data_IF_716094724807
#
_entry.id   IF_716094724807
#
_cell.length_a   1.000
_cell.length_b   1.000
_cell.length_c   1.000
_cell.angle_alpha   90.00
_cell.angle_beta   90.00
_cell.angle_gamma   90.00
#
_symmetry.space_group_name_H-M   'P 1'
#
loop_
_entity.id
_entity.type
_entity.pdbx_description
1 polymer ?
#
# COMPACT_ATOMS: atom_id res chain seq x y z
N UNK A 1 -11.30 39.07 0.51
CA UNK A 1 -11.78 37.63 -0.05
C UNK A 1 -10.88 36.85 -0.38
N UNK A 2 -10.71 36.19 0.71
CA UNK A 2 -10.11 34.69 0.82
C UNK A 2 -10.83 34.03 0.01
N UNK A 3 -10.26 33.37 -0.87
CA UNK A 3 -10.37 32.22 -1.79
C UNK A 3 -9.93 31.39 -0.89
N UNK A 4 -10.72 29.91 -0.34
CA UNK A 4 -10.54 28.97 0.22
C UNK A 4 -10.27 27.87 -1.06
N UNK A 5 -9.06 27.96 -1.21
CA UNK A 5 -8.46 26.94 -2.77
C UNK A 5 -9.14 25.58 -1.52
N UNK A 6 -9.81 25.01 -1.75
CA UNK A 6 -10.54 23.93 -1.23
C UNK A 6 -9.76 22.68 -2.26
N UNK A 7 -8.55 22.20 -2.16
CA UNK A 7 -7.61 21.08 -2.91
C UNK A 7 -8.87 20.08 -3.57
N UNK A 8 -8.22 20.30 -4.69
CA UNK A 8 -9.80 18.64 -4.99
C UNK A 8 -8.88 17.67 -4.98
N UNK A 9 -9.19 16.46 -3.76
CA UNK A 9 -9.03 15.34 -4.06
C UNK A 9 -9.89 14.34 -4.47
N UNK A 10 -9.17 13.04 -5.10
CA UNK A 10 -10.09 12.26 -6.17
C UNK A 10 -9.58 11.21 -5.12
N UNK A 11 -11.23 10.46 -4.30
CA UNK A 11 -10.81 9.01 -4.17
C UNK A 11 -10.75 7.88 -5.51
N UNK A 12 -9.68 7.13 -4.60
CA UNK A 12 -9.71 6.02 -5.52
C UNK A 12 -10.12 4.73 -4.20
N UNK A 13 -10.50 3.50 -4.92
CA UNK A 13 -10.32 2.14 -3.82
C UNK A 13 -9.68 1.34 -4.05
N UNK A 14 -9.04 1.17 -3.38
CA UNK A 14 -7.97 -0.49 -3.25
C UNK A 14 -8.40 -1.37 -4.18
N UNK A 15 -8.45 -2.03 -4.90
CA UNK A 15 -8.81 -3.40 -5.63
C UNK A 15 -7.91 -4.62 -5.95
N UNK A 16 -8.41 -5.64 -5.18
CA UNK A 16 -7.77 -6.75 -5.30
C UNK A 16 -8.37 -7.42 -6.69
N UNK A 17 -8.71 -6.80 -7.71
CA UNK A 17 -9.60 -6.97 -8.62
C UNK A 17 -8.28 -7.87 -9.75
N UNK A 18 -7.89 -9.08 -10.09
CA UNK A 18 -7.10 -9.58 -11.12
C UNK A 18 -5.80 -9.20 -10.18
N UNK A 19 -5.30 -9.58 -9.36
CA UNK A 19 -3.49 -9.36 -8.88
C UNK A 19 -2.97 -8.19 -9.18
N UNK A 20 -3.58 -7.26 -9.47
CA UNK A 20 -3.48 -5.55 -9.66
C UNK A 20 -2.78 -4.81 -8.29
N UNK A 21 -3.46 -5.29 -7.54
CA UNK A 21 -3.05 -4.60 -6.18
C UNK A 21 -2.32 -5.81 -5.42
N UNK A 22 -1.00 -5.74 -4.70
CA UNK A 22 -0.40 -6.86 -4.32
C UNK A 22 0.79 -5.98 -2.89
N UNK A 23 0.08 -6.47 -1.62
CA UNK A 23 1.55 -6.50 -0.97
C UNK A 23 2.47 -7.52 -0.99
N UNK A 24 3.65 -7.75 -1.10
CA UNK A 24 4.40 -8.80 -0.73
C UNK A 24 5.19 -8.40 0.20
N UNK A 25 5.38 -9.64 1.32
CA UNK A 25 6.55 -9.39 2.11
C UNK A 25 7.43 -10.49 1.89
N UNK A 26 8.95 -9.90 1.69
CA UNK A 26 10.65 -10.11 1.28
C UNK A 26 11.19 -10.28 2.58
N UNK A 27 11.76 -11.58 2.84
CA UNK A 27 12.14 -12.14 4.29
C UNK A 27 13.47 -12.55 4.16
N UNK A 28 14.38 -11.82 4.24
CA UNK A 28 15.88 -11.80 3.91
C UNK A 28 16.44 -12.82 4.87
N UNK A 29 17.37 -14.08 4.38
CA UNK A 29 17.74 -15.20 5.12
C UNK A 29 19.33 -14.76 4.85
N UNK A 30 19.78 -14.27 6.96
CA UNK A 30 20.89 -13.89 6.81
C UNK A 30 22.28 -14.82 6.42
N UNK A 31 21.92 -15.98 6.42
CA UNK A 31 22.81 -16.82 5.74
C UNK A 31 22.61 -17.47 4.23
N UNK A 32 23.59 -16.95 3.57
CA UNK A 32 23.45 -17.78 2.39
C UNK A 32 22.39 -17.13 1.60
N UNK A 33 21.83 -15.80 0.97
CA UNK A 33 21.66 -15.48 0.39
C UNK A 33 20.51 -15.34 -0.30
N UNK A 34 19.31 -16.26 0.23
CA UNK A 34 18.33 -16.33 -0.08
C UNK A 34 17.08 -15.52 0.49
N UNK A 35 15.92 -15.23 -0.21
CA UNK A 35 14.46 -14.64 0.13
C UNK A 35 13.43 -15.47 -0.18
N UNK A 36 12.83 -15.45 0.74
CA UNK A 36 11.53 -15.82 0.67
C UNK A 36 10.47 -14.68 0.67
N UNK A 37 9.43 -14.81 -0.63
CA UNK A 37 8.54 -14.40 -0.90
C UNK A 37 7.46 -14.50 -0.33
N UNK A 38 6.61 -13.65 0.31
CA UNK A 38 4.80 -13.58 0.75
C UNK A 38 4.04 -12.84 0.33
N UNK A 39 2.65 -12.90 -0.44
CA UNK A 39 1.74 -11.97 -0.85
C UNK A 39 0.91 -12.57 0.26
N UNK A 40 -0.03 -11.35 0.49
CA UNK A 40 -1.40 -10.80 0.87
C UNK A 40 -2.27 -10.66 -0.10
N UNK A 41 -3.46 -12.05 -0.42
CA UNK A 41 -4.45 -12.05 -1.47
C UNK A 41 -5.69 -11.12 -1.00
N UNK A 42 -5.44 -10.54 0.29
CA UNK A 42 -7.06 -10.18 0.70
C UNK A 42 -6.57 -8.35 1.17
N UNK A 43 -6.25 -7.12 0.45
CA UNK A 43 -6.22 -5.99 0.44
C UNK A 43 -7.47 -5.56 0.03
N UNK A 44 -7.66 -3.96 0.75
CA UNK A 44 -9.29 -3.24 0.80
C UNK A 44 -8.58 -1.88 1.58
N UNK A 45 -9.19 -1.00 0.88
CA UNK A 45 -8.98 0.54 1.18
C UNK A 45 -9.35 1.91 0.17
N UNK A 46 -8.99 2.72 1.24
CA UNK A 46 -9.35 4.04 0.24
C UNK A 46 -7.77 5.11 -0.04
N UNK A 47 -8.02 5.64 -0.82
CA UNK A 47 -6.91 7.17 -1.29
C UNK A 47 -7.45 8.31 -1.70
N UNK A 48 -7.34 9.25 -0.40
CA UNK A 48 -7.66 10.91 -1.42
C UNK A 48 -6.19 10.79 -1.77
N UNK A 49 -6.40 11.13 -3.23
CA UNK A 49 -5.47 11.83 -4.31
C UNK A 49 -5.73 13.48 -4.42
N UNK A 50 -4.85 13.90 -4.32
CA UNK A 50 -5.00 15.38 -5.21
C UNK A 50 -3.42 15.46 -6.32
N UNK A 51 -3.78 15.83 -7.04
CA UNK A 51 -2.90 15.96 -8.19
C UNK A 51 -2.06 17.33 -7.64
N UNK A 52 -2.69 18.47 -7.93
CA UNK A 52 -2.89 20.25 -7.36
C UNK A 52 -1.48 20.30 -6.16
N UNK A 53 -1.71 19.64 -4.93
CA UNK A 53 -1.47 19.49 -3.60
C UNK A 53 -1.05 18.26 -3.25
N UNK A 54 -0.39 17.40 -4.00
CA UNK A 54 -0.02 16.02 -3.56
C UNK A 54 0.46 15.55 -2.16
N UNK A 55 1.20 16.53 -1.22
CA UNK A 55 1.39 16.56 0.15
C UNK A 55 0.06 16.12 1.04
N UNK A 56 -0.88 16.72 0.32
CA UNK A 56 -2.40 16.97 1.18
C UNK A 56 -2.56 15.38 1.31
N UNK A 57 -2.62 14.73 0.36
CA UNK A 57 -2.84 13.09 -0.34
C UNK A 57 -2.84 12.10 1.05
N UNK A 58 -3.33 11.69 1.41
CA UNK A 58 -3.84 10.45 2.51
C UNK A 58 -4.85 9.10 2.18
N UNK A 59 -4.98 8.11 2.79
CA UNK A 59 -5.49 7.24 2.87
C UNK A 59 -4.84 6.11 3.49
N UNK A 60 -6.06 4.61 3.79
CA UNK A 60 -5.66 3.51 4.33
C UNK A 60 -5.66 2.57 3.24
N UNK A 61 -4.81 1.46 3.95
CA UNK A 61 -4.48 0.14 3.04
C UNK A 61 -4.85 -0.35 4.32
N UNK A 62 -5.31 -1.87 4.33
CA UNK A 62 -6.11 -2.96 4.95
C UNK A 62 -5.60 -4.21 4.65
N UNK A 63 -4.94 -5.11 4.93
CA UNK A 63 -4.38 -6.35 4.86
C UNK A 63 -5.14 -7.55 5.75
N UNK A 64 -5.93 -8.34 5.26
CA UNK A 64 -5.90 -9.70 6.11
C UNK A 64 -4.59 -10.58 6.48
N UNK A 65 -4.57 -9.93 7.69
CA UNK A 65 -2.84 -11.61 8.21
C UNK A 65 -3.48 -13.09 8.07
N UNK A 66 -4.57 -12.91 7.86
CA UNK A 66 -5.05 -14.35 7.45
C UNK A 66 -4.36 -15.03 6.27
N UNK A 67 -4.51 -13.85 5.37
CA UNK A 67 -4.00 -14.10 3.70
C UNK A 67 -2.96 -14.04 3.62
N UNK A 68 -2.10 -13.67 4.04
CA UNK A 68 -0.78 -13.69 3.86
C UNK A 68 -0.46 -15.33 3.75
N UNK A 69 0.17 -15.48 2.62
CA UNK A 69 0.84 -16.45 1.68
C UNK A 69 2.45 -16.92 0.93
N UNK A 70 3.21 -17.98 1.60
CA UNK A 70 4.87 -18.19 1.03
C UNK A 70 4.66 -19.29 0.22
N UNK A 71 5.19 -19.61 -0.62
CA UNK A 71 5.49 -20.66 -1.36
C UNK A 71 5.85 -22.12 -0.89
N UNK A 72 5.88 -21.85 0.81
CA UNK A 72 6.29 -23.54 1.38
C UNK A 72 5.00 -23.25 2.18
N UNK A 73 4.56 -24.74 2.66
CA UNK A 73 3.62 -25.17 3.72
C UNK A 73 4.34 -24.37 4.91
N UNK A 74 5.39 -25.46 5.29
CA UNK A 74 5.59 -25.39 7.01
C UNK A 74 5.99 -23.63 7.36
N UNK A 75 6.16 -22.78 6.37
CA UNK A 75 6.69 -21.18 6.23
C UNK A 75 5.24 -20.70 6.48
N UNK A 76 4.11 -20.95 5.71
CA UNK A 76 2.86 -20.66 5.68
C UNK A 76 2.50 -21.23 7.43
N UNK A 77 2.46 -21.50 7.99
CA UNK A 77 2.37 -22.08 9.18
C UNK A 77 2.63 -21.13 10.24
N UNK A 78 3.88 -21.44 9.77
CA UNK A 78 4.88 -20.56 10.99
C UNK A 78 4.73 -19.05 11.00
N UNK A 79 4.29 -18.47 9.91
CA UNK A 79 4.01 -16.96 9.58
C UNK A 79 3.03 -16.63 10.54
N UNK A 80 1.90 -17.39 10.78
CA UNK A 80 0.14 -17.44 11.73
C UNK A 80 0.55 -17.70 12.29
N UNK A 81 1.47 -18.45 13.29
CA UNK A 81 1.42 -18.20 14.86
C UNK A 81 2.52 -17.54 15.68
N UNK A 82 1.82 -17.41 16.78
CA UNK A 82 2.18 -16.25 17.97
C UNK A 82 3.61 -15.73 17.69
N UNK A 83 4.35 -16.55 17.93
CA UNK A 83 6.10 -16.67 17.55
C UNK A 83 6.44 -15.05 16.40
N UNK A 84 5.26 -14.87 15.12
CA UNK A 84 5.52 -14.10 14.26
C UNK A 84 4.18 -13.28 13.84
N UNK A 85 3.08 -13.41 13.16
CA UNK A 85 2.40 -12.37 13.19
C UNK A 85 0.67 -12.48 13.80
N UNK A 86 0.89 -13.69 14.35
CA UNK A 86 -0.27 -14.27 15.51
C UNK A 86 -1.93 -13.51 14.85
N UNK A 87 -1.96 -13.92 13.35
CA UNK A 87 -3.12 -14.12 12.58
C UNK A 87 -4.31 -13.99 13.05
N UNK A 88 -4.85 -14.95 13.79
CA UNK A 88 -5.77 -15.60 14.72
C UNK A 88 -5.94 -14.24 16.09
N UNK A 89 -5.03 -13.95 16.56
CA UNK A 89 -5.52 -12.81 17.80
C UNK A 89 -5.66 -11.31 16.92
N UNK A 90 -4.50 -11.09 15.74
CA UNK A 90 -4.72 -9.94 15.27
C UNK A 90 -4.67 -10.01 13.89
N UNK A 91 -5.94 -10.12 13.44
CA UNK A 91 -6.52 -10.42 11.59
C UNK A 91 -6.31 -9.39 11.09
N UNK A 92 -6.12 -7.91 11.28
CA UNK A 92 -5.66 -7.25 10.87
C UNK A 92 -4.29 -6.44 10.42
N UNK A 93 -3.72 -6.04 9.01
CA UNK A 93 -2.41 -5.21 9.25
C UNK A 93 -3.16 -4.11 8.58
N UNK A 94 -3.03 -3.03 9.03
CA UNK A 94 -2.99 -1.62 8.67
C UNK A 94 -1.96 -0.28 8.22
N UNK A 95 -2.83 0.00 7.24
CA UNK A 95 -0.77 1.03 7.05
C UNK A 95 -1.98 2.57 7.08
N UNK A 96 -2.14 3.75 7.36
CA UNK A 96 -2.85 4.56 7.17
C UNK A 96 -1.66 5.65 7.12
N UNK A 97 -1.84 6.07 5.98
CA UNK A 97 -1.03 7.18 5.33
C UNK A 97 -1.19 8.67 5.56
N UNK A 98 -0.82 9.47 6.71
CA UNK A 98 -0.49 11.16 6.47
C UNK A 98 -0.89 11.92 5.96
N UNK A 99 0.36 11.73 5.44
CA UNK A 99 0.66 12.23 3.96
C UNK A 99 1.60 11.94 2.85
N UNK A 100 2.06 12.77 1.93
CA UNK A 100 3.59 13.06 1.16
C UNK A 100 4.45 13.70 1.36
N UNK A 101 5.64 13.13 1.52
CA UNK A 101 6.70 14.71 1.71
C UNK A 101 7.65 14.41 0.07
N UNK A 102 8.94 15.26 0.42
CA UNK A 102 9.56 15.28 -0.93
C UNK A 102 8.93 15.26 -2.11
N UNK A 103 7.84 15.77 -2.57
CA UNK A 103 6.89 15.33 -3.96
C UNK A 103 7.51 16.00 -4.56
N UNK A 104 8.19 15.29 -5.86
CA UNK A 104 8.27 15.65 -6.82
C UNK A 104 7.85 15.12 -8.28
N UNK A 105 7.43 15.97 -9.53
CA UNK A 105 7.22 15.53 -10.42
C UNK A 105 8.18 14.83 -11.61
N UNK A 106 8.29 13.95 -12.07
CA UNK A 106 9.16 14.03 -13.13
C UNK A 106 8.27 13.17 -14.11
N UNK A 107 8.08 13.99 -15.23
CA UNK A 107 7.22 13.90 -16.41
C UNK A 107 5.77 13.60 -15.79
N UNK A 108 5.08 12.00 -15.93
CA UNK A 108 4.31 11.81 -15.44
C UNK A 108 3.63 10.99 -13.94
N UNK A 109 5.16 11.06 -13.76
CA UNK A 109 6.01 10.21 -12.39
C UNK A 109 5.56 11.38 -10.93
N UNK A 110 5.16 10.97 -10.19
CA UNK A 110 5.15 11.51 -8.61
C UNK A 110 6.33 10.89 -8.26
N UNK A 111 7.21 11.41 -7.56
CA UNK A 111 7.88 10.54 -6.57
C UNK A 111 8.13 11.25 -5.14
N UNK A 112 7.72 10.79 -4.03
CA UNK A 112 7.49 11.18 -3.16
C UNK A 112 7.84 10.63 -1.73
N UNK A 113 7.87 10.54 -0.73
CA UNK A 113 8.49 10.10 0.98
C UNK A 113 6.70 9.59 1.16
N UNK A 114 6.10 8.34 1.41
CA UNK A 114 4.83 8.25 2.34
C UNK A 114 4.88 8.07 3.60
N UNK A 115 4.69 8.63 4.05
CA UNK A 115 4.74 9.15 6.11
C UNK A 115 2.99 8.43 6.66
N UNK A 116 3.42 7.68 7.72
CA UNK A 116 2.09 7.46 8.71
C UNK A 116 1.99 6.51 9.39
N UNK A 117 1.38 5.32 9.80
CA UNK A 117 1.03 4.67 10.89
C UNK A 117 1.05 3.25 10.17
N UNK A 118 2.02 2.08 10.48
CA UNK A 118 1.84 1.04 10.25
C UNK A 118 1.09 0.20 11.95
N UNK A 119 0.31 -0.46 11.65
CA UNK A 119 -0.42 -1.62 12.60
C UNK A 119 -0.12 -2.79 12.33
N UNK A 120 0.65 -3.22 12.89
CA UNK A 120 1.04 -4.88 13.17
C UNK A 120 1.16 -5.33 14.23
N UNK A 121 0.40 -6.88 14.51
CA UNK A 121 0.44 -7.65 15.69
C UNK A 121 0.12 -6.82 16.94
N UNK A 122 -0.93 -5.73 16.70
CA UNK A 122 -1.46 -5.18 17.82
C UNK A 122 -0.44 -3.51 18.11
N UNK A 123 0.81 -3.85 17.63
CA UNK A 123 1.62 -2.44 17.84
C UNK A 123 1.86 -1.21 16.45
N UNK A 124 1.93 -0.29 17.36
CA UNK A 124 1.60 0.89 16.17
C UNK A 124 2.92 1.40 15.62
N UNK A 125 3.92 1.66 14.71
CA UNK A 125 5.16 2.19 14.47
C UNK A 125 4.50 3.07 13.19
N UNK A 126 5.34 4.58 13.38
CA UNK A 126 5.74 5.32 12.42
C UNK A 126 6.75 5.09 11.67
N UNK A 127 6.13 4.84 9.88
CA UNK A 127 6.85 4.88 8.91
C UNK A 127 7.11 5.69 7.80
N UNK A 128 8.01 5.76 6.92
CA UNK A 128 8.15 6.69 6.24
C UNK A 128 8.97 5.88 5.34
N UNK A 129 8.87 5.95 3.92
CA UNK A 129 9.53 5.15 2.69
C UNK A 129 9.10 5.75 1.50
N UNK A 130 10.11 5.76 0.25
CA UNK A 130 9.80 6.63 -1.04
C UNK A 130 8.46 5.44 -1.64
N UNK A 131 8.08 6.16 -2.52
CA UNK A 131 7.09 5.75 -3.69
C UNK A 131 6.89 6.46 -4.59
N UNK A 132 6.53 5.64 -6.01
CA UNK A 132 5.90 6.60 -6.93
C UNK A 132 4.35 6.40 -7.31
N UNK A 133 4.49 7.61 -7.73
CA UNK A 133 2.80 7.02 -8.43
C UNK A 133 2.35 7.77 -9.35
N UNK A 134 1.49 6.61 -10.09
CA UNK A 134 1.36 7.45 -11.29
C UNK A 134 -0.34 7.50 -11.63
N UNK A 135 -0.73 9.12 -12.00
CA UNK A 135 -2.44 9.01 -11.86
C UNK A 135 -2.89 8.64 -13.68
N UNK A 136 -3.60 8.29 -14.01
CA UNK A 136 -3.48 7.50 -15.31
C UNK A 136 -5.05 7.98 -15.44
N UNK A 137 -5.54 9.50 -16.39
CA UNK A 137 -6.71 9.82 -16.53
C UNK A 137 -7.27 8.16 -17.26
N UNK A 138 -9.19 8.12 -17.15
CA UNK A 138 -9.45 7.26 -18.08
C UNK A 138 -8.59 5.64 -17.98
N UNK A 139 -7.83 5.75 -17.25
CA UNK A 139 -6.75 4.34 -17.20
C UNK A 139 -7.35 2.84 -17.12
N UNK A 140 -8.90 2.94 -16.56
CA UNK A 140 -9.34 2.00 -16.38
C UNK A 140 -9.80 1.47 -17.12
N UNK A 141 -9.79 1.86 -18.96
CA UNK A 141 -10.45 1.05 -20.01
C UNK A 141 -9.34 0.06 -20.47
N UNK A 142 -7.73 0.72 -19.89
CA UNK A 142 -7.02 -1.04 -20.45
C UNK A 142 -7.23 -1.79 -19.48
N UNK A 143 -8.02 -1.49 -18.24
CA UNK A 143 -7.65 -2.74 -16.98
C UNK A 143 -8.87 -3.95 -17.20
N UNK A 144 -10.23 -3.18 -17.47
CA UNK A 144 -11.51 -4.19 -17.05
C UNK A 144 -12.92 -3.35 -17.93
N UNK A 145 -12.20 -2.75 -19.00
CA UNK A 145 -12.69 -2.00 -20.00
C UNK A 145 -13.49 -0.94 -19.53
N UNK A 146 -13.82 -0.80 -18.45
CA UNK A 146 -14.84 0.30 -17.32
C UNK A 146 -14.26 1.77 -17.73
N UNK A 147 -15.07 2.99 -17.80
CA UNK A 147 -14.95 4.16 -17.76
C UNK A 147 -14.06 4.50 -16.04
N UNK A 148 -13.54 4.96 -15.89
CA UNK A 148 -12.93 5.84 -14.71
C UNK A 148 -10.88 5.79 -14.41
N UNK A 149 -10.43 6.41 -13.71
CA UNK A 149 -9.70 6.93 -13.36
C UNK A 149 -9.05 5.52 -12.58
N UNK A 150 -7.15 5.70 -13.29
CA UNK A 150 -6.55 4.85 -11.95
C UNK A 150 -5.11 5.64 -11.91
N UNK A 151 -4.88 4.80 -10.09
CA UNK A 151 -4.10 5.62 -9.29
C UNK A 151 -2.89 4.04 -9.31
N UNK A 152 -1.82 4.43 -9.32
CA UNK A 152 -0.98 3.39 -9.11
C UNK A 152 0.14 3.74 -8.04
N UNK A 153 0.10 3.12 -7.32
CA UNK A 153 0.96 3.50 -6.31
C UNK A 153 2.33 2.71 -5.96
N UNK A 154 3.65 2.77 -6.07
CA UNK A 154 4.61 1.43 -6.08
C UNK A 154 5.47 1.74 -4.35
N UNK A 155 5.82 0.94 -3.68
CA UNK A 155 6.77 1.75 -2.64
C UNK A 155 7.70 0.20 -2.16
N UNK A 156 8.62 0.63 -1.44
CA UNK A 156 8.95 -0.65 -1.14
C UNK A 156 9.97 -0.17 1.00
N UNK A 157 9.46 -0.89 1.54
CA UNK A 157 8.86 -0.52 2.79
C UNK A 157 10.13 -1.24 3.02
N UNK A 158 11.13 -1.04 4.07
CA UNK A 158 12.41 -2.05 4.28
C UNK A 158 13.05 -1.59 6.58
#
# INVERSE_FOLDING_TARGET
MSFSSSAFCMQFELTSLGERSRVEVILSTGFGGGSLKGSFSKIYGSFDFSVESPSLSKGEALMDARSLRFGYGKINQDAHKMDWLDSARFPKVAFRMNGLKNTNWTGKVLQADAHGSLSLKGQVAEISFPVNIRYLRQGRRKFDGKHGDVLVIEGILS
#
